data_IF_427669816285
#
_entry.id   IF_427669816285
#
_cell.length_a   1.000
_cell.length_b   1.000
_cell.length_c   1.000
_cell.angle_alpha   90.00
_cell.angle_beta   90.00
_cell.angle_gamma   90.00
#
_symmetry.space_group_name_H-M   'P 1'
#
loop_
_entity.id
_entity.type
_entity.pdbx_description
1 polymer ?
#
# COMPACT_ATOMS: atom_id res chain seq x y z
N UNK A 1 2.03 -1.36 -11.80
CA UNK A 1 3.65 -1.22 -11.58
C UNK A 1 4.64 -1.34 -12.12
N UNK A 2 5.24 -2.86 -12.56
CA UNK A 2 6.28 -2.85 -13.74
C UNK A 2 6.39 -1.95 -14.79
N UNK A 3 5.62 -1.07 -15.27
CA UNK A 3 5.80 -0.32 -15.77
C UNK A 3 6.68 1.38 -15.48
N UNK A 4 5.70 1.26 -13.79
CA UNK A 4 5.76 2.96 -13.15
C UNK A 4 7.24 2.65 -13.05
N UNK A 5 7.93 1.32 -11.91
CA UNK A 5 9.20 1.50 -12.02
C UNK A 5 10.41 0.72 -13.04
N UNK A 6 10.04 1.03 -14.29
CA UNK A 6 10.62 -0.23 -15.62
C UNK A 6 12.25 0.72 -15.29
N UNK A 7 12.46 1.91 -14.81
CA UNK A 7 13.37 2.54 -15.07
C UNK A 7 14.19 3.01 -13.18
N UNK A 8 13.66 2.59 -12.82
CA UNK A 8 14.22 2.24 -11.11
C UNK A 8 15.05 0.82 -10.87
N UNK A 9 16.28 1.32 -11.01
CA UNK A 9 17.70 0.29 -11.02
C UNK A 9 17.52 -0.80 -9.92
N UNK A 10 16.76 0.12 -8.12
CA UNK A 10 16.38 -0.49 -6.94
C UNK A 10 15.40 -1.28 -6.93
N UNK A 11 14.66 -1.70 -7.95
CA UNK A 11 13.19 -2.13 -8.05
C UNK A 11 12.93 -3.09 -8.68
N UNK A 12 12.90 -4.22 -8.63
CA UNK A 12 12.59 -5.94 -9.47
C UNK A 12 10.78 -6.39 -8.83
N UNK A 13 10.65 -6.51 -9.49
CA UNK A 13 9.51 -7.93 -10.09
C UNK A 13 9.52 -8.67 -10.05
N UNK A 14 9.37 -9.87 -9.57
CA UNK A 14 9.56 -11.40 -9.80
C UNK A 14 7.95 -12.02 -9.18
N UNK A 15 7.55 -13.01 -10.63
CA UNK A 15 6.79 -13.97 -10.06
C UNK A 15 7.32 -15.85 -10.02
N UNK A 16 7.32 -15.90 -9.20
CA UNK A 16 7.45 -17.43 -8.80
C UNK A 16 6.16 -18.67 -8.81
N UNK A 17 6.02 -19.46 -9.91
CA UNK A 17 5.36 -20.40 -10.39
C UNK A 17 5.39 -21.75 -8.77
N UNK A 18 5.08 -21.44 -7.73
CA UNK A 18 5.24 -22.99 -7.24
C UNK A 18 4.44 -23.82 -7.14
N UNK A 19 4.01 -24.22 -8.45
CA UNK A 19 3.43 -25.41 -8.95
C UNK A 19 4.29 -26.13 -10.07
N UNK A 20 5.10 -25.47 -10.40
CA UNK A 20 6.32 -25.77 -11.14
C UNK A 20 8.00 -25.66 -10.30
N UNK A 21 8.16 -24.98 -9.27
CA UNK A 21 8.97 -24.81 -8.24
C UNK A 21 8.92 -24.80 -7.10
N UNK A 22 9.20 -26.04 -6.08
CA UNK A 22 9.75 -25.59 -5.36
C UNK A 22 10.58 -25.18 -4.13
N UNK A 23 10.42 -24.46 -3.53
CA UNK A 23 11.39 -23.43 -2.83
C UNK A 23 11.06 -23.94 -1.05
N UNK A 24 11.99 -24.80 -1.04
CA UNK A 24 12.01 -25.48 0.62
C UNK A 24 13.31 -24.98 1.32
N UNK A 25 14.18 -24.50 0.84
CA UNK A 25 15.46 -23.62 1.23
C UNK A 25 15.71 -22.37 1.15
N UNK A 26 16.02 -21.30 1.64
CA UNK A 26 17.03 -20.35 1.32
C UNK A 26 18.08 -20.65 1.19
N UNK A 27 18.97 -19.72 0.53
CA UNK A 27 20.64 -19.79 -0.24
C UNK A 27 21.25 -20.24 1.36
N UNK A 28 21.01 -19.74 2.63
CA UNK A 28 21.49 -19.68 3.38
C UNK A 28 21.66 -21.56 3.92
N UNK A 29 20.73 -21.97 3.10
CA UNK A 29 20.57 -24.13 4.15
C UNK A 29 19.32 -23.65 4.61
N UNK A 30 18.88 -22.37 5.37
CA UNK A 30 17.48 -22.33 5.99
C UNK A 30 16.15 -22.98 5.61
N UNK A 31 15.38 -23.52 6.30
CA UNK A 31 14.07 -23.81 5.90
C UNK A 31 13.44 -22.79 5.46
N UNK A 32 13.03 -22.54 4.28
CA UNK A 32 12.00 -21.87 3.54
C UNK A 32 11.06 -21.89 2.61
N UNK A 33 9.75 -21.20 3.05
CA UNK A 33 8.55 -22.12 2.46
C UNK A 33 7.90 -20.68 2.31
N UNK A 34 8.33 -19.54 0.96
CA UNK A 34 7.90 -18.55 0.65
C UNK A 34 5.84 -18.43 0.26
N UNK A 35 5.59 -19.52 -0.27
CA UNK A 35 3.98 -19.77 -0.24
C UNK A 35 3.32 -20.23 1.10
N UNK A 36 4.17 -20.33 1.88
CA UNK A 36 3.61 -20.69 3.54
C UNK A 36 2.34 -19.40 3.90
N UNK A 37 1.30 -19.77 3.87
CA UNK A 37 0.12 -18.57 4.40
C UNK A 37 -0.89 -18.72 3.37
N UNK A 38 -0.77 -18.90 2.31
CA UNK A 38 -1.78 -19.13 1.50
C UNK A 38 -1.74 -18.34 -0.30
N UNK A 39 -2.52 -18.41 -0.70
CA UNK A 39 -2.51 -17.68 -2.33
C UNK A 39 -3.59 -16.70 -2.12
N UNK A 40 -3.31 -15.60 -2.95
CA UNK A 40 -1.65 -15.28 -3.83
C UNK A 40 -0.90 -14.71 -1.96
N UNK A 41 0.29 -15.26 -2.16
CA UNK A 41 1.40 -14.84 -1.11
C UNK A 41 2.17 -13.75 -2.10
N UNK A 42 2.48 -12.70 -1.09
CA UNK A 42 3.30 -11.56 -1.75
C UNK A 42 4.30 -11.24 -0.58
N UNK A 43 5.48 -11.51 -1.43
CA UNK A 43 6.81 -10.67 -0.27
C UNK A 43 7.90 -9.71 -1.09
N UNK A 44 7.92 -9.05 -0.46
CA UNK A 44 9.28 -7.94 -0.43
C UNK A 44 10.64 -8.38 0.08
N UNK A 45 11.55 -8.09 -0.73
CA UNK A 45 12.70 -8.13 0.00
C UNK A 45 13.86 -6.71 -0.10
N UNK A 46 13.98 -6.40 1.03
CA UNK A 46 15.15 -5.08 0.59
C UNK A 46 16.25 -5.48 2.08
N UNK A 47 16.97 -4.40 2.16
CA UNK A 47 18.06 -4.78 3.12
C UNK A 47 18.13 -5.23 4.60
N UNK A 48 16.49 -4.75 5.08
CA UNK A 48 16.30 -5.23 6.32
C UNK A 48 15.57 -6.50 6.54
N UNK A 49 15.37 -7.03 5.46
CA UNK A 49 14.23 -7.85 5.71
C UNK A 49 15.28 -9.14 4.99
N UNK A 50 16.36 -8.80 4.12
CA UNK A 50 17.47 -9.95 3.84
C UNK A 50 16.64 -11.07 3.46
N UNK A 51 17.54 -12.37 2.91
CA UNK A 51 17.33 -13.20 1.95
C UNK A 51 15.51 -14.10 2.24
N UNK A 52 15.17 -13.86 4.10
CA UNK A 52 14.05 -14.58 4.02
C UNK A 52 12.74 -13.27 3.90
N UNK A 53 12.92 -11.97 3.50
CA UNK A 53 11.92 -11.20 2.92
C UNK A 53 10.81 -11.18 3.93
N UNK A 54 10.40 -9.86 3.84
CA UNK A 54 9.04 -9.68 4.39
C UNK A 54 7.70 -10.18 4.37
N UNK A 55 6.62 -10.36 4.72
CA UNK A 55 5.29 -10.85 4.04
C UNK A 55 4.97 -9.39 4.17
N UNK A 56 3.66 -9.22 2.90
CA UNK A 56 2.61 -8.12 2.56
C UNK A 56 2.07 -7.67 3.87
N UNK A 57 2.39 -6.44 3.99
CA UNK A 57 1.22 -6.03 4.79
C UNK A 57 -0.23 -5.43 4.70
N UNK A 58 -0.91 -5.73 4.66
CA UNK A 58 -2.36 -5.12 3.91
C UNK A 58 -2.19 -3.73 4.91
N UNK A 59 -2.85 -2.89 4.29
CA UNK A 59 -2.99 -1.12 4.93
C UNK A 59 -4.23 -1.05 5.11
N UNK A 60 -5.15 -1.48 4.66
CA UNK A 60 -6.78 -1.38 4.38
C UNK A 60 -7.36 -2.13 5.36
N UNK A 61 -8.76 -1.88 5.93
CA UNK A 61 -9.80 -2.79 6.49
C UNK A 61 -10.82 -3.51 5.17
N UNK A 62 -10.68 -3.17 3.51
CA UNK A 62 -11.00 -4.18 3.02
C UNK A 62 -10.37 -5.61 2.19
N UNK A 63 -10.69 -6.21 1.33
CA UNK A 63 -9.84 -7.34 0.64
C UNK A 63 -8.72 -6.59 0.18
N UNK A 64 -7.64 -8.01 0.27
CA UNK A 64 -6.44 -8.11 -0.10
C UNK A 64 -6.28 -7.85 -1.84
N UNK A 65 -7.55 -8.38 -2.71
CA UNK A 65 -7.37 -7.94 -3.90
C UNK A 65 -8.01 -6.45 -4.23
N UNK A 66 -8.60 -5.88 -3.49
CA UNK A 66 -8.87 -4.46 -3.98
C UNK A 66 -7.57 -3.85 -3.75
N UNK A 67 -6.98 -3.42 -2.39
CA UNK A 67 -5.73 -2.78 -2.56
C UNK A 67 -4.42 -3.63 -3.31
N UNK A 68 -4.96 -4.23 -3.65
CA UNK A 68 -3.69 -4.66 -4.53
C UNK A 68 -4.10 -4.68 -6.00
N UNK A 69 -5.56 -3.98 -6.46
CA UNK A 69 -5.87 -3.53 -7.39
C UNK A 69 -5.41 -2.34 -7.82
N UNK A 70 -5.41 -1.53 -6.56
CA UNK A 70 -5.30 0.02 -6.53
C UNK A 70 -3.53 0.37 -6.66
N UNK A 71 -3.38 0.82 -7.62
CA UNK A 71 -2.40 1.14 -8.84
C UNK A 71 -1.16 2.56 -7.68
N UNK A 72 -2.61 2.74 -7.69
CA UNK A 72 -1.32 4.04 -6.43
C UNK A 72 -1.08 4.08 -5.13
N UNK A 73 -2.06 2.55 -4.28
CA UNK A 73 -1.38 1.97 -2.98
C UNK A 73 -0.40 1.51 -3.32
N UNK A 74 -0.02 0.07 -4.17
CA UNK A 74 0.72 -0.33 -4.65
C UNK A 74 1.99 0.52 -4.97
N UNK A 75 1.83 1.64 -5.83
CA UNK A 75 3.38 2.33 -6.07
C UNK A 75 3.14 2.63 -4.43
N UNK A 76 2.78 3.36 -3.81
CA UNK A 76 2.99 4.25 -2.23
C UNK A 76 3.72 2.36 -1.67
N UNK A 77 3.18 1.70 -1.73
CA UNK A 77 3.85 0.54 -1.22
C UNK A 77 5.00 0.24 -1.59
N UNK A 78 5.43 -0.02 -2.76
CA UNK A 78 6.50 -0.10 -3.47
C UNK A 78 7.46 0.93 -2.99
N UNK A 79 7.26 2.14 -3.19
CA UNK A 79 8.00 3.40 -2.49
C UNK A 79 8.74 3.24 -1.03
N UNK A 80 7.32 2.57 -0.54
CA UNK A 80 7.71 2.65 1.10
C UNK A 80 8.62 1.23 1.55
N UNK A 81 8.81 0.21 1.09
CA UNK A 81 9.61 -0.77 1.21
C UNK A 81 10.72 -0.88 0.18
N UNK A 82 11.08 -0.29 -0.92
CA UNK A 82 12.13 -0.41 -1.72
C UNK A 82 13.06 1.17 -1.18
N UNK A 83 12.79 1.74 0.11
CA UNK A 83 13.39 2.72 0.59
C UNK A 83 13.72 3.99 -0.73
N UNK A 84 12.79 4.22 -1.70
CA UNK A 84 13.12 4.98 -3.20
C UNK A 84 12.21 6.58 -2.71
N UNK A 85 11.43 6.69 -1.64
CA UNK A 85 10.68 7.72 -1.15
C UNK A 85 10.69 7.63 0.34
N UNK A 86 10.60 8.74 0.92
CA UNK A 86 10.15 9.08 2.24
C UNK A 86 8.82 8.67 2.77
N UNK A 87 8.28 8.37 1.76
CA UNK A 87 6.65 8.25 1.95
C UNK A 87 6.26 7.08 2.95
N UNK A 88 6.17 6.41 3.76
CA UNK A 88 5.36 5.78 4.56
C UNK A 88 3.97 5.68 5.01
N UNK A 89 3.60 4.36 4.39
CA UNK A 89 2.55 4.16 4.17
C UNK A 89 1.40 4.32 5.43
N UNK A 90 0.89 5.76 5.51
CA UNK A 90 0.10 5.91 7.14
C UNK A 90 -1.43 4.81 6.61
N UNK A 91 -1.22 3.61 8.00
CA UNK A 91 -2.41 3.34 8.12
C UNK A 91 -3.43 3.81 8.90
N UNK A 92 -4.81 4.08 8.38
CA UNK A 92 -6.07 4.42 9.17
C UNK A 92 -6.60 3.95 10.28
N UNK A 93 -6.42 2.68 9.93
CA UNK A 93 -7.03 1.81 10.91
C UNK A 93 -5.99 1.76 12.52
N UNK A 94 -4.91 1.56 12.48
CA UNK A 94 -3.71 1.18 13.64
C UNK A 94 -2.78 2.34 13.94
N UNK A 95 -3.16 3.72 12.76
CA UNK A 95 -2.11 5.17 12.74
C UNK A 95 -0.74 4.71 12.77
N UNK A 96 -0.44 3.28 12.71
CA UNK A 96 1.09 3.00 12.49
C UNK A 96 1.57 3.73 10.99
N UNK A 97 3.02 4.29 11.15
CA UNK A 97 3.69 5.04 9.68
C UNK A 97 3.08 6.24 9.88
N UNK A 98 2.07 6.66 10.37
CA UNK A 98 1.65 8.21 10.13
C UNK A 98 2.16 9.46 11.01
N UNK A 99 1.86 9.88 10.69
CA UNK A 99 3.02 11.18 10.91
C UNK A 99 1.88 12.57 12.28
N UNK A 100 2.31 13.21 12.81
CA UNK A 100 1.07 14.07 13.46
C UNK A 100 0.10 14.68 12.66
N UNK A 101 0.69 15.19 10.95
CA UNK A 101 0.10 15.83 10.43
C UNK A 101 -0.77 14.90 9.65
N UNK A 102 -0.55 14.06 9.45
CA UNK A 102 -1.54 12.53 8.88
C UNK A 102 -2.51 12.14 9.64
N UNK A 103 -2.30 12.04 11.14
CA UNK A 103 -3.27 11.64 12.17
C UNK A 103 -4.38 12.99 12.47
N UNK A 104 -4.02 14.45 12.65
CA UNK A 104 -4.78 15.28 12.40
C UNK A 104 -5.62 15.29 10.80
N UNK A 105 -5.21 14.87 9.83
CA UNK A 105 -6.07 14.86 9.01
C UNK A 105 -7.16 13.91 8.71
N UNK A 106 -6.69 12.65 9.29
CA UNK A 106 -7.58 11.86 9.54
C UNK A 106 -8.51 11.47 10.20
N UNK A 107 -8.28 12.43 11.37
CA UNK A 107 -9.35 12.84 12.26
C UNK A 107 -10.61 13.59 12.01
N UNK A 108 -9.72 14.71 11.17
CA UNK A 108 -10.74 15.49 10.51
C UNK A 108 -11.64 14.90 9.01
N UNK A 109 -10.90 13.87 8.38
CA UNK A 109 -11.96 13.04 7.52
C UNK A 109 -12.41 12.25 7.68
N UNK A 110 -12.42 11.81 8.69
CA UNK A 110 -13.76 10.79 9.57
C UNK A 110 -14.57 11.60 9.65
N UNK A 111 -15.06 12.77 9.70
CA UNK A 111 -15.91 13.09 10.21
C UNK A 111 -16.79 13.81 8.96
N UNK A 112 -16.20 13.43 7.72
CA UNK A 112 -16.63 13.66 6.15
C UNK A 112 -17.60 12.33 5.71
N UNK A 113 -18.90 12.53 5.48
CA UNK A 113 -19.53 11.69 4.39
C UNK A 113 -18.66 11.06 3.71
N UNK A 114 -19.07 9.63 3.25
CA UNK A 114 -18.35 8.80 2.45
C UNK A 114 -18.61 9.78 0.89
N UNK A 115 -19.55 10.36 0.24
CA UNK A 115 -19.57 11.33 -0.57
C UNK A 115 -18.40 12.02 -0.69
N UNK A 116 -18.55 12.82 0.51
CA UNK A 116 -17.56 13.92 0.66
C UNK A 116 -16.30 13.26 0.47
N UNK A 117 -15.93 12.28 1.28
CA UNK A 117 -14.50 11.83 1.34
C UNK A 117 -14.15 11.87 -0.56
N UNK A 118 -14.78 10.44 -1.38
CA UNK A 118 -14.87 10.45 -2.77
C UNK A 118 -15.23 12.09 -3.69
N UNK A 119 -15.27 12.92 -2.84
CA UNK A 119 -15.37 13.68 -3.73
C UNK A 119 -14.33 14.22 -3.90
N UNK A 120 -13.55 14.27 -2.54
CA UNK A 120 -12.44 15.18 -1.74
C UNK A 120 -11.41 14.14 -2.63
N UNK A 121 -11.55 12.92 -2.78
CA UNK A 121 -9.99 11.68 -3.66
C UNK A 121 -9.91 12.81 -4.86
N UNK A 122 -11.43 12.67 -5.53
CA UNK A 122 -11.21 13.32 -7.17
C UNK A 122 -10.66 14.37 -7.10
N UNK A 123 -11.00 15.22 -6.49
CA UNK A 123 -9.95 16.74 -6.32
C UNK A 123 -8.60 16.55 -6.33
N UNK A 124 -8.36 15.82 -5.32
CA UNK A 124 -6.83 15.42 -4.80
C UNK A 124 -5.97 14.83 -6.15
N UNK A 125 -6.66 14.19 -6.73
CA UNK A 125 -6.25 13.32 -8.09
C UNK A 125 -6.12 14.40 -9.22
N UNK A 126 -7.21 15.45 -9.54
CA UNK A 126 -6.61 16.39 -10.53
C UNK A 126 -5.77 17.52 -10.35
N UNK A 127 -5.79 17.85 -9.22
CA UNK A 127 -4.44 18.82 -8.43
C UNK A 127 -3.12 17.88 -8.73
N UNK A 128 -2.92 16.77 -8.54
CA UNK A 128 -1.93 15.60 -8.40
C UNK A 128 -0.98 15.72 -9.96
N UNK A 129 -1.47 16.23 -11.50
CA UNK A 129 -1.35 16.46 -12.73
C UNK A 129 -0.74 17.62 -12.94
N UNK A 130 -0.88 18.57 -11.86
CA UNK A 130 -0.39 20.22 -11.86
C UNK A 130 0.95 20.32 -11.47
N UNK A 131 1.33 21.42 -11.87
CA UNK A 131 3.08 21.78 -11.67
C UNK A 131 2.85 22.73 -10.23
N UNK A 132 3.77 21.81 -9.50
CA UNK A 132 3.61 22.43 -7.70
C UNK A 132 4.89 21.77 -7.07
N UNK A 133 5.60 22.47 -6.03
CA UNK A 133 6.59 22.54 -5.22
C UNK A 133 6.59 20.69 -4.85
N UNK A 134 7.88 20.43 -4.71
CA UNK A 134 8.00 18.98 -4.01
C UNK A 134 7.08 18.29 -2.62
N UNK A 135 7.25 19.09 -1.93
CA UNK A 135 6.50 19.05 -0.19
C UNK A 135 5.20 19.10 -0.71
N UNK A 136 4.31 19.98 -1.53
CA UNK A 136 2.68 19.90 -1.96
C UNK A 136 2.35 18.95 -2.54
N UNK A 137 3.47 18.59 -3.76
CA UNK A 137 2.95 16.97 -4.19
C UNK A 137 2.63 15.95 -3.64
N UNK A 138 4.01 15.85 -2.80
CA UNK A 138 3.84 14.61 -1.34
C UNK A 138 2.93 14.63 -0.75
N UNK A 139 2.37 16.10 0.04
CA UNK A 139 1.28 15.49 0.77
C UNK A 139 0.45 15.69 -0.10
N UNK A 140 -0.15 15.99 -1.12
CA UNK A 140 -1.22 15.98 -1.79
C UNK A 140 -1.33 13.86 -2.15
N UNK A 141 0.04 13.33 -2.31
CA UNK A 141 -0.41 11.93 -2.42
C UNK A 141 -0.76 11.48 -1.10
N UNK A 142 -0.07 11.78 0.04
CA UNK A 142 -0.21 11.55 1.28
C UNK A 142 -1.56 11.23 2.11
N UNK A 143 -2.14 12.66 1.89
CA UNK A 143 -3.99 12.72 1.76
C UNK A 143 -5.09 12.02 0.98
N UNK A 144 -4.77 11.80 -0.77
CA UNK A 144 -5.36 10.39 -1.11
C UNK A 144 -5.49 8.95 -1.21
N UNK A 145 -4.27 8.94 -0.54
CA UNK A 145 -4.09 7.62 0.29
C UNK A 145 -4.57 7.37 1.76
N UNK A 146 -4.65 8.39 2.54
CA UNK A 146 -5.80 8.36 3.60
C UNK A 146 -7.19 8.04 3.38
N UNK A 147 -7.54 9.09 2.38
CA UNK A 147 -9.08 9.60 1.81
C UNK A 147 -9.22 8.16 1.90
N UNK A 148 -8.39 7.05 0.45
CA UNK A 148 -8.76 6.07 -0.30
C UNK A 148 -9.15 5.12 0.78
N UNK A 149 -7.84 5.35 1.58
CA UNK A 149 -8.25 3.96 2.95
C UNK A 149 -9.91 4.37 3.28
N UNK A 150 -10.30 5.45 3.89
CA UNK A 150 -10.90 5.72 4.63
C UNK A 150 -12.69 5.27 4.24
N UNK A 151 -12.54 5.74 2.54
CA UNK A 151 -13.55 5.34 1.47
C UNK A 151 -13.94 3.92 1.69
N UNK A 152 -12.55 2.91 1.21
CA UNK A 152 -12.42 1.74 1.32
C UNK A 152 -12.95 0.73 2.50
N UNK A 153 -12.89 1.43 3.73
CA UNK A 153 -13.10 1.26 5.08
C UNK A 153 -14.70 1.45 5.77
N UNK A 154 -14.99 2.37 4.93
CA UNK A 154 -16.54 2.88 5.03
C UNK A 154 -17.21 1.83 4.13
N UNK A 155 -16.88 1.64 2.77
CA UNK A 155 -17.64 -0.08 2.28
C UNK A 155 -17.86 -0.59 2.76
N UNK A 156 -16.59 -1.51 3.49
CA UNK A 156 -16.69 -2.95 4.15
C UNK A 156 -17.52 -2.86 5.28
N UNK A 157 -17.61 -1.68 5.83
CA UNK A 157 -18.39 -1.98 7.28
C UNK A 157 -19.80 -1.84 6.96
N UNK A 158 -20.07 -1.47 5.49
CA UNK A 158 -21.88 -1.43 4.98
C UNK A 158 -22.43 -2.36 4.89
N UNK A 159 -21.70 -3.91 4.51
CA UNK A 159 -22.65 -4.70 3.85
C UNK A 159 -22.77 -5.76 5.24
N UNK A 160 -22.73 -4.83 6.79
CA UNK A 160 -23.14 -6.22 7.90
C UNK A 160 -24.17 -6.05 8.59
N UNK A 161 -25.08 -4.73 7.76
CA UNK A 161 -25.99 -4.53 8.57
C UNK A 161 -27.30 -4.83 8.32
N UNK A 162 -27.64 -5.61 6.79
CA UNK A 162 -28.24 -6.21 6.30
C UNK A 162 -28.52 -8.14 6.28
N UNK A 163 -28.70 -8.36 7.78
CA UNK A 163 -28.96 -9.56 7.72
C UNK A 163 -30.32 -9.74 8.83
#
# INVERSE_FOLDING_TARGET
MTKTFASNPDVVFMDVNLSEERIMEAPNGDSYSPGAGGWPTIRYFNRETGISGGAYQKKTGGHMCDELGDDSMMEAYVEEYANTSMIMLCSVTSEQGCDEREIGFIAKSKNLSLEEQKAYVERLIKMEGSSMKPELSLWIKKRKQILKQLVSAAAAGGDEDEL
#
